data_IF_172115920072
#
_entry.id   IF_172115920072
#
_cell.length_a   1.000
_cell.length_b   1.000
_cell.length_c   1.000
_cell.angle_alpha   90.00
_cell.angle_beta   90.00
_cell.angle_gamma   90.00
#
_symmetry.space_group_name_H-M   'P 1'
#
loop_
_entity.id
_entity.type
_entity.pdbx_description
1 polymer ?
#
# COMPACT_ATOMS: atom_id res chain seq x y z
N UNK A 1 -15.82 -26.87 1.30
CA UNK A 1 -16.03 -26.01 2.23
C UNK A 1 -14.09 -25.99 2.95
N UNK A 2 -13.40 -27.19 1.86
CA UNK A 2 -11.84 -27.79 2.37
C UNK A 2 -11.07 -26.71 2.47
N UNK A 3 -11.27 -25.56 1.30
CA UNK A 3 -10.15 -24.66 1.66
C UNK A 3 -9.78 -23.69 2.45
N UNK A 4 -11.10 -23.35 3.50
CA UNK A 4 -10.92 -22.69 4.94
C UNK A 4 -10.44 -23.89 5.58
N UNK A 5 -10.40 -25.13 5.60
CA UNK A 5 -9.83 -25.88 7.11
C UNK A 5 -8.87 -25.77 6.19
N UNK A 6 -8.07 -25.64 5.60
CA UNK A 6 -6.67 -26.11 4.62
C UNK A 6 -6.04 -24.70 5.39
N UNK A 7 -6.36 -23.55 5.23
CA UNK A 7 -5.90 -22.41 5.69
C UNK A 7 -5.96 -22.45 6.92
N UNK A 8 -6.98 -22.90 8.06
CA UNK A 8 -6.51 -23.25 9.15
C UNK A 8 -5.54 -24.02 9.52
N UNK A 9 -5.33 -25.21 9.10
CA UNK A 9 -4.72 -26.13 9.26
C UNK A 9 -3.04 -25.36 9.41
N UNK A 10 -2.89 -24.65 8.31
CA UNK A 10 -1.38 -24.11 7.85
C UNK A 10 -1.60 -22.79 8.34
N UNK A 11 -2.12 -22.36 9.10
CA UNK A 11 -1.96 -20.77 9.40
C UNK A 11 -1.95 -20.74 10.80
N UNK A 12 -3.29 -21.72 11.37
CA UNK A 12 -3.65 -21.40 12.88
C UNK A 12 -4.15 -20.41 13.09
N UNK A 13 -3.78 -19.67 14.46
CA UNK A 13 -4.01 -18.78 15.15
C UNK A 13 -3.97 -17.16 13.77
N UNK A 14 -3.31 -17.30 12.55
CA UNK A 14 -3.01 -16.23 12.03
C UNK A 14 -4.11 -16.47 10.77
N UNK A 15 -5.05 -17.38 10.38
CA UNK A 15 -6.20 -18.03 9.74
C UNK A 15 -7.08 -16.78 9.38
N UNK A 16 -7.35 -16.42 8.13
CA UNK A 16 -8.47 -15.26 7.92
C UNK A 16 -9.55 -16.44 8.33
N UNK A 17 -10.76 -15.25 8.61
CA UNK A 17 -12.11 -15.87 9.25
C UNK A 17 -12.83 -15.93 7.28
N UNK A 18 -13.37 -17.67 7.67
CA UNK A 18 -13.93 -18.13 6.57
C UNK A 18 -15.03 -17.01 5.77
N UNK A 19 -15.55 -16.12 5.65
CA UNK A 19 -15.89 -14.84 5.57
C UNK A 19 -15.33 -14.44 4.72
N UNK A 20 -13.89 -14.09 4.58
CA UNK A 20 -13.18 -13.41 4.00
C UNK A 20 -12.57 -14.67 2.75
N UNK A 21 -12.21 -15.98 2.94
CA UNK A 21 -11.29 -17.01 2.38
C UNK A 21 -12.92 -17.30 1.26
N UNK A 22 -13.77 -17.55 1.57
CA UNK A 22 -14.90 -17.66 0.62
C UNK A 22 -15.34 -16.28 -0.24
N UNK A 23 -15.30 -15.36 0.03
CA UNK A 23 -15.08 -14.17 -0.72
C UNK A 23 -13.61 -14.14 -1.76
N UNK A 24 -12.71 -14.60 -1.50
CA UNK A 24 -11.58 -14.49 -2.06
C UNK A 24 -11.82 -15.46 -3.30
N UNK A 25 -12.36 -16.64 -3.09
CA UNK A 25 -12.35 -18.10 -3.61
C UNK A 25 -13.20 -17.92 -4.99
N UNK A 26 -14.64 -17.31 -4.57
CA UNK A 26 -15.49 -16.76 -5.23
C UNK A 26 -14.81 -15.67 -6.17
N UNK A 27 -14.12 -14.51 -5.78
CA UNK A 27 -13.33 -13.60 -6.85
C UNK A 27 -12.65 -14.57 -7.78
N UNK A 28 -11.55 -15.46 -7.20
CA UNK A 28 -10.66 -16.55 -8.15
C UNK A 28 -11.45 -17.51 -9.47
N UNK A 29 -12.81 -17.70 -8.67
CA UNK A 29 -13.70 -18.51 -9.60
C UNK A 29 -14.22 -17.84 -10.89
N UNK A 30 -14.24 -16.48 -10.51
CA UNK A 30 -14.44 -15.29 -11.63
C UNK A 30 -13.45 -15.18 -12.60
N UNK A 31 -12.31 -15.37 -12.56
CA UNK A 31 -11.28 -15.35 -13.32
C UNK A 31 -10.47 -13.75 -12.55
N UNK A 32 -10.52 -13.68 -11.55
CA UNK A 32 -9.46 -12.56 -11.07
C UNK A 32 -8.11 -13.53 -10.87
N UNK A 33 -7.19 -13.18 -11.20
CA UNK A 33 -5.37 -13.82 -10.54
C UNK A 33 -4.91 -12.89 -10.29
N UNK A 34 -5.04 -11.30 -10.05
CA UNK A 34 -4.46 -10.13 -9.08
C UNK A 34 -4.99 -10.87 -8.09
N UNK A 35 -3.90 -10.95 -6.48
CA UNK A 35 -3.64 -10.70 -5.42
C UNK A 35 -3.73 -9.34 -4.82
N UNK A 36 -3.65 -8.56 -5.67
CA UNK A 36 -3.17 -6.87 -5.16
C UNK A 36 -4.67 -6.16 -5.03
N UNK A 37 -5.00 -5.61 -3.72
CA UNK A 37 -5.77 -4.41 -3.75
C UNK A 37 -6.37 -3.68 -4.72
N UNK A 38 -7.56 -3.51 -5.00
CA UNK A 38 -8.07 -2.83 -5.65
C UNK A 38 -7.60 -1.14 -5.34
N UNK A 39 -8.21 -0.62 -6.32
CA UNK A 39 -8.43 1.26 -6.24
C UNK A 39 -9.42 1.47 -4.57
N UNK A 40 -9.10 2.34 -3.81
CA UNK A 40 -9.71 2.07 -2.34
C UNK A 40 -10.62 3.87 -3.03
N UNK A 41 -12.19 3.50 -2.52
CA UNK A 41 -12.61 4.82 -2.75
C UNK A 41 -11.94 5.96 -2.04
N UNK A 42 -11.56 7.24 -2.25
CA UNK A 42 -11.35 8.16 -1.73
C UNK A 42 -9.64 8.07 -1.86
N UNK A 43 -9.47 7.21 -2.44
CA UNK A 43 -7.65 7.36 -2.98
C UNK A 43 -7.14 7.91 -4.74
N UNK A 44 -6.46 9.11 -4.44
CA UNK A 44 -6.57 9.90 -6.06
C UNK A 44 -5.66 9.20 -6.91
N UNK A 45 -6.30 8.96 -8.02
CA UNK A 45 -5.18 8.17 -8.71
C UNK A 45 -3.89 8.74 -9.60
N UNK A 46 -3.91 10.29 -9.73
CA UNK A 46 -2.60 10.55 -9.77
C UNK A 46 -1.37 10.20 -9.10
N UNK A 47 -1.92 9.94 -7.28
CA UNK A 47 -0.63 9.52 -6.56
C UNK A 47 0.22 8.44 -6.82
N UNK A 48 -0.38 7.58 -7.69
CA UNK A 48 0.71 6.31 -7.70
C UNK A 48 1.33 6.73 -9.43
N UNK A 49 1.05 8.02 -10.15
CA UNK A 49 1.64 8.56 -11.50
C UNK A 49 3.13 8.94 -11.13
N UNK A 50 4.85 8.71 -12.01
CA UNK A 50 5.60 8.69 -11.41
C UNK A 50 5.56 10.47 -11.74
N UNK A 51 5.15 10.99 -12.53
CA UNK A 51 4.84 12.56 -12.95
C UNK A 51 4.19 13.38 -11.34
N UNK A 52 3.20 12.58 -10.66
CA UNK A 52 3.27 13.47 -9.39
C UNK A 52 4.74 13.21 -8.34
N UNK A 53 4.62 11.78 -8.23
CA UNK A 53 5.92 11.69 -7.48
C UNK A 53 7.04 13.00 -8.05
N UNK A 54 7.11 13.08 -8.86
CA UNK A 54 8.23 14.06 -9.88
C UNK A 54 7.91 15.58 -9.48
N UNK A 55 6.71 16.02 -9.57
CA UNK A 55 6.46 17.57 -8.94
C UNK A 55 6.09 17.67 -7.56
N UNK A 56 5.87 16.44 -6.54
CA UNK A 56 5.81 16.71 -5.17
C UNK A 56 7.48 17.01 -4.86
N UNK A 57 8.25 16.25 -5.38
CA UNK A 57 9.80 16.08 -4.85
C UNK A 57 10.01 17.47 -5.58
N UNK A 58 9.88 18.40 -6.73
CA UNK A 58 10.58 19.08 -6.77
C UNK A 58 9.49 20.57 -5.73
N UNK A 59 8.21 20.40 -5.56
CA UNK A 59 7.66 20.99 -4.66
C UNK A 59 8.34 21.41 -3.06
N UNK A 60 8.61 20.06 -3.08
CA UNK A 60 9.72 19.28 -1.71
C UNK A 60 11.36 20.35 -1.67
N UNK A 61 11.74 20.20 -2.78
CA UNK A 61 13.18 20.94 -2.97
C UNK A 61 12.78 22.72 -3.24
N UNK A 62 11.95 22.98 -3.68
CA UNK A 62 11.36 24.60 -3.85
C UNK A 62 10.62 24.94 -2.66
N UNK A 63 10.56 24.37 -1.76
CA UNK A 63 9.74 25.31 -0.15
C UNK A 63 11.25 25.57 0.49
N UNK A 64 11.56 26.81 0.94
CA UNK A 64 12.30 27.58 1.40
C UNK A 64 12.05 26.81 2.56
N UNK A 65 11.27 26.45 3.63
CA UNK A 65 11.34 25.79 5.14
C UNK A 65 11.99 24.76 5.19
N UNK A 66 11.85 23.61 4.36
CA UNK A 66 12.64 22.68 4.03
C UNK A 66 14.28 22.86 3.52
N UNK A 67 14.54 23.95 2.93
CA UNK A 67 15.76 24.38 2.64
C UNK A 67 16.44 24.98 4.10
N UNK A 68 15.93 25.35 5.02
CA UNK A 68 16.71 25.91 6.14
C UNK A 68 17.03 25.10 7.25
N UNK A 69 15.91 23.80 7.09
CA UNK A 69 16.18 22.99 7.85
C UNK A 69 17.84 21.84 8.14
N UNK A 70 17.45 21.85 6.92
CA UNK A 70 18.65 20.77 6.27
C UNK A 70 20.19 21.30 6.22
N UNK A 71 20.26 22.95 6.16
CA UNK A 71 20.93 23.90 6.96
C UNK A 71 21.32 23.57 8.07
N UNK A 72 20.56 23.78 9.02
CA UNK A 72 20.51 24.00 10.55
C UNK A 72 21.04 22.58 10.35
N UNK A 73 20.99 21.66 10.44
CA UNK A 73 21.42 20.46 10.78
C UNK A 73 22.89 20.10 10.59
N UNK A 74 22.99 20.14 8.85
CA UNK A 74 24.74 20.40 8.70
C UNK A 74 25.70 20.97 9.45
N UNK A 75 24.98 22.56 9.94
CA UNK A 75 25.39 23.43 10.94
C UNK A 75 25.81 22.90 12.37
N UNK A 76 25.08 21.90 12.71
CA UNK A 76 25.28 21.41 14.19
C UNK A 76 26.24 20.30 14.49
N UNK A 77 27.21 19.91 13.27
CA UNK A 77 28.15 18.32 12.89
C UNK A 77 29.51 18.91 12.51
N UNK A 78 29.74 20.50 12.51
CA UNK A 78 31.31 20.75 12.41
C UNK A 78 31.68 21.52 13.63
#
# INVERSE_FOLDING_TARGET
MECHSEFVEALENNALPYRTVARWVGKFQQGRVSNSDGQCSGQPLSVRTDLARAVIEQLMNEDRRSRQQVKTDRKTHN
#
